data_IF_530444850444
#
_entry.id   IF_530444850444
#
_cell.length_a   1.000
_cell.length_b   1.000
_cell.length_c   1.000
_cell.angle_alpha   90.00
_cell.angle_beta   90.00
_cell.angle_gamma   90.00
#
_symmetry.space_group_name_H-M   'P 1'
#
loop_
_entity.id
_entity.type
_entity.pdbx_description
1 polymer ?
#
# COMPACT_ATOMS: atom_id res chain seq x y z
N UNK A 1 -16.62 31.74 27.80
CA UNK A 1 -16.81 31.51 26.26
C UNK A 1 -17.17 30.06 25.68
N UNK A 2 -17.76 29.13 25.89
CA UNK A 2 -18.05 28.11 25.65
C UNK A 2 -17.98 27.69 24.19
N UNK A 3 -18.04 28.36 23.34
CA UNK A 3 -17.60 28.06 21.71
C UNK A 3 -16.82 27.17 21.03
N UNK A 4 -15.40 27.54 21.87
CA UNK A 4 -14.42 26.69 20.93
C UNK A 4 -14.45 25.10 21.39
N UNK A 5 -14.76 24.66 22.67
CA UNK A 5 -15.45 22.67 22.71
C UNK A 5 -16.14 22.52 21.97
N UNK A 6 -16.97 23.18 20.91
CA UNK A 6 -18.32 22.52 20.65
C UNK A 6 -17.73 22.66 18.79
N UNK A 7 -16.98 23.45 18.52
CA UNK A 7 -16.20 23.95 17.46
C UNK A 7 -15.52 22.69 17.23
N UNK A 8 -14.45 21.78 17.91
CA UNK A 8 -12.88 20.85 18.10
C UNK A 8 -13.61 19.62 17.95
N UNK A 9 -14.64 19.50 18.55
CA UNK A 9 -15.44 17.98 18.10
C UNK A 9 -16.52 17.71 16.84
N UNK A 10 -16.81 18.87 16.57
CA UNK A 10 -17.29 18.75 15.00
C UNK A 10 -15.85 18.74 14.14
N UNK A 11 -14.80 19.03 13.93
CA UNK A 11 -13.99 19.13 13.53
C UNK A 11 -13.42 17.40 13.11
N UNK A 12 -13.05 17.37 14.68
CA UNK A 12 -13.00 15.57 14.72
C UNK A 12 -13.65 14.76 13.98
N UNK A 13 -15.05 15.03 14.15
CA UNK A 13 -16.21 14.22 13.90
C UNK A 13 -15.96 14.01 12.20
N UNK A 14 -16.00 15.51 11.38
CA UNK A 14 -15.63 15.13 10.32
C UNK A 14 -14.13 14.80 9.82
N UNK A 15 -13.34 14.94 10.25
CA UNK A 15 -11.84 14.58 9.92
C UNK A 15 -11.75 12.92 10.41
N UNK A 16 -12.81 12.33 11.10
CA UNK A 16 -13.17 11.21 11.36
C UNK A 16 -13.97 10.42 10.26
N UNK A 17 -15.10 10.71 10.08
CA UNK A 17 -15.97 10.38 8.72
C UNK A 17 -15.27 10.99 7.77
N UNK A 18 -14.32 11.65 7.29
CA UNK A 18 -12.93 11.61 5.55
C UNK A 18 -12.18 10.27 5.71
N UNK A 19 -12.07 9.98 7.25
CA UNK A 19 -10.84 9.00 7.08
C UNK A 19 -11.33 7.60 7.31
N UNK A 20 -12.65 7.36 7.55
CA UNK A 20 -13.90 5.73 7.18
C UNK A 20 -13.81 5.24 5.34
N UNK A 21 -13.49 6.79 4.56
CA UNK A 21 -13.66 6.32 2.73
C UNK A 21 -12.93 5.68 2.29
N UNK A 22 -11.27 5.37 3.21
CA UNK A 22 -10.66 5.04 2.67
C UNK A 22 -10.29 3.45 1.54
N UNK A 23 -10.48 3.61 0.52
CA UNK A 23 -10.62 2.48 -0.12
C UNK A 23 -9.98 1.18 0.19
N UNK A 24 -10.14 -0.51 0.91
CA UNK A 24 -9.60 -0.96 1.05
C UNK A 24 -8.45 -1.47 -0.39
N UNK A 25 -6.80 -0.93 -0.06
CA UNK A 25 -6.38 -0.96 -1.10
C UNK A 25 -6.39 -3.08 -1.78
N UNK A 26 -6.86 -2.25 -2.97
CA UNK A 26 -7.32 -2.94 -4.19
C UNK A 26 -6.27 -4.74 -3.97
N UNK A 27 -6.47 -5.57 -2.90
CA UNK A 27 -5.38 -7.00 -2.96
C UNK A 27 -5.98 -7.89 -4.31
N UNK A 28 -5.37 -8.10 -5.00
CA UNK A 28 -5.43 -8.71 -6.66
C UNK A 28 -5.02 -10.46 -5.63
N UNK A 29 -5.72 -11.38 -6.40
CA UNK A 29 -5.69 -12.65 -5.58
C UNK A 29 -4.66 -13.47 -5.50
N UNK A 30 -4.11 -13.96 -4.72
CA UNK A 30 -2.89 -14.49 -4.70
C UNK A 30 -2.12 -14.27 -4.10
N UNK A 31 -0.87 -14.85 -3.65
CA UNK A 31 0.05 -14.22 -2.62
C UNK A 31 1.25 -13.81 -3.29
N UNK A 32 2.33 -13.51 -2.95
CA UNK A 32 3.52 -12.56 -3.02
C UNK A 32 4.72 -13.69 -3.07
N UNK A 33 5.10 -13.58 -3.92
CA UNK A 33 6.11 -15.41 -3.60
C UNK A 33 7.55 -14.61 -2.79
N UNK A 34 7.53 -15.70 -2.47
CA UNK A 34 9.29 -16.12 -1.61
C UNK A 34 10.52 -15.44 -2.23
N UNK A 35 10.66 -14.33 -1.78
CA UNK A 35 11.89 -13.64 -2.27
C UNK A 35 13.27 -14.04 -1.95
N UNK A 36 14.17 -14.98 -2.84
CA UNK A 36 15.53 -15.34 -1.93
C UNK A 36 16.59 -14.23 -2.70
N UNK A 37 16.87 -13.99 -1.28
CA UNK A 37 18.09 -12.68 -0.54
C UNK A 37 19.74 -12.94 -1.27
N UNK A 38 19.61 -14.47 -1.64
CA UNK A 38 20.99 -14.73 -1.69
C UNK A 38 21.59 -14.21 -2.38
N UNK A 39 21.17 -12.93 -3.53
CA UNK A 39 21.88 -12.36 -4.24
C UNK A 39 21.92 -10.68 -4.29
N UNK A 40 22.58 -10.31 -4.51
CA UNK A 40 22.64 -8.76 -3.80
C UNK A 40 22.43 -8.06 -5.56
N UNK A 41 21.35 -7.51 -5.93
CA UNK A 41 20.57 -7.25 -7.65
C UNK A 41 21.51 -6.19 -7.65
N UNK A 42 22.79 -6.66 -8.61
CA UNK A 42 23.24 -5.46 -8.90
C UNK A 42 22.34 -4.56 -10.02
N UNK A 43 21.87 -3.60 -9.64
CA UNK A 43 21.62 -2.36 -9.85
C UNK A 43 20.65 -1.38 -9.66
N UNK A 44 19.86 -0.18 -10.28
CA UNK A 44 19.10 0.72 -9.01
C UNK A 44 17.60 -0.11 -8.37
N UNK A 45 18.01 -0.07 -7.40
CA UNK A 45 17.24 -0.37 -6.36
C UNK A 45 15.79 0.70 -5.79
N UNK A 46 15.09 0.47 -6.84
CA UNK A 46 13.62 1.13 -7.06
C UNK A 46 12.38 0.98 -6.65
N UNK A 47 11.43 1.51 -5.82
CA UNK A 47 9.81 1.63 -5.59
C UNK A 47 9.12 1.36 -7.28
N UNK A 48 8.55 0.51 -8.13
CA UNK A 48 8.37 0.66 -9.06
C UNK A 48 6.48 0.61 -9.20
N UNK A 49 6.05 0.37 -7.28
CA UNK A 49 4.99 0.30 -7.30
C UNK A 49 4.30 0.40 -5.96
N UNK A 50 3.23 0.97 -5.33
CA UNK A 50 3.00 1.00 -4.17
C UNK A 50 1.70 0.00 -3.40
N UNK A 51 0.79 -0.77 -4.75
CA UNK A 51 -0.55 -1.04 -4.60
C UNK A 51 -0.83 -1.89 -5.63
N UNK A 52 -1.64 -3.02 -5.73
CA UNK A 52 -1.68 -4.19 -6.35
C UNK A 52 -2.22 -3.59 -7.78
N UNK A 53 -3.07 -2.13 -7.61
CA UNK A 53 -3.76 -2.03 -9.07
C UNK A 53 -2.59 -1.24 -9.69
N UNK A 54 -1.60 -0.71 -9.30
CA UNK A 54 -0.46 0.26 -10.44
C UNK A 54 0.24 -1.60 -10.96
N UNK A 55 0.02 -2.35 -11.01
CA UNK A 55 0.27 -3.62 -11.80
C UNK A 55 -0.57 -4.16 -12.54
N UNK A 56 0.21 -4.23 -13.82
CA UNK A 56 -0.81 -4.84 -14.67
C UNK A 56 -1.56 -6.22 -14.94
N UNK A 57 -2.62 -6.64 -15.13
CA UNK A 57 -3.15 -8.12 -15.12
C UNK A 57 -3.53 -8.49 -13.65
N UNK A 58 -3.09 -9.69 -13.45
CA UNK A 58 -3.13 -10.36 -12.26
C UNK A 58 -1.50 -10.06 -11.43
N UNK A 59 -0.80 -9.24 -11.62
CA UNK A 59 0.69 -9.01 -10.95
C UNK A 59 -0.11 -8.20 -9.65
N UNK A 60 0.87 -8.65 -8.53
CA UNK A 60 0.69 -7.68 -7.09
C UNK A 60 1.95 -7.34 -6.72
N UNK A 61 1.82 -6.14 -6.06
CA UNK A 61 2.96 -5.25 -5.71
C UNK A 61 3.66 -5.91 -4.43
N UNK A 62 5.27 -6.49 -4.97
CA UNK A 62 5.30 -7.24 -3.56
C UNK A 62 7.21 -6.85 -3.23
N UNK A 63 7.46 -7.23 -2.13
CA UNK A 63 8.63 -6.66 -2.09
C UNK A 63 9.93 -7.55 -2.36
N UNK A 64 10.69 -6.94 -3.18
CA UNK A 64 11.88 -7.94 -4.18
C UNK A 64 13.10 -8.44 -3.00
N UNK A 65 13.78 -8.78 -3.42
CA UNK A 65 15.38 -8.99 -2.99
C UNK A 65 16.22 -8.11 -2.58
N UNK A 66 15.81 -6.86 -2.71
CA UNK A 66 16.41 -5.03 -3.09
C UNK A 66 16.27 -4.76 -2.02
N UNK A 67 14.82 -4.98 -1.08
CA UNK A 67 13.88 -4.32 0.26
C UNK A 67 13.19 -3.61 -1.01
N UNK A 68 13.05 -3.26 -2.06
CA UNK A 68 12.05 -2.70 -2.67
C UNK A 68 10.58 -3.04 -3.26
N UNK A 69 9.83 -2.63 -3.91
CA UNK A 69 8.43 -2.83 -4.08
C UNK A 69 8.67 -2.68 -5.84
N UNK A 70 8.39 -4.14 -6.34
CA UNK A 70 7.77 -4.21 -7.86
C UNK A 70 6.50 -5.31 -8.06
N UNK A 71 6.29 -4.96 -9.40
CA UNK A 71 5.02 -5.77 -9.51
C UNK A 71 5.25 -7.15 -10.38
N UNK A 72 5.09 -8.33 -9.27
CA UNK A 72 5.62 -9.60 -9.30
C UNK A 72 4.36 -10.56 -9.41
N UNK A 73 4.77 -11.67 -10.62
CA UNK A 73 3.20 -12.51 -10.68
C UNK A 73 3.27 -13.67 -9.26
N UNK A 74 2.23 -13.46 -9.03
CA UNK A 74 1.50 -14.29 -7.45
C UNK A 74 1.31 -15.84 -7.71
N UNK A 75 1.74 -16.04 -6.35
CA UNK A 75 1.21 -17.24 -6.65
C UNK A 75 -0.15 -17.80 -5.83
N UNK A 76 -0.33 -18.90 -6.19
CA UNK A 76 -2.60 -19.18 -6.46
C UNK A 76 -2.87 -20.48 -5.58
#
# INVERSE_FOLDING_TARGET
MPACRLGALTAALLLGLLLLDLPPVTEKKGSCPQVDISFPQLGLCQDQCQVDSQCPGQMKCCRNGCGKVSCVTPNF
#
